data_IF_905640637391
#
_entry.id   IF_905640637391
#
_cell.length_a   1.000
_cell.length_b   1.000
_cell.length_c   1.000
_cell.angle_alpha   90.00
_cell.angle_beta   90.00
_cell.angle_gamma   90.00
#
_symmetry.space_group_name_H-M   'P 1'
#
loop_
_entity.id
_entity.type
_entity.pdbx_description
1 polymer ?
#
# COMPACT_ATOMS: atom_id res chain seq x y z
N UNK A 1 -19.58 8.51 2.10
CA UNK A 1 -18.23 8.79 2.83
C UNK A 1 -17.62 9.45 1.74
N UNK A 2 -16.81 11.08 2.46
CA UNK A 2 -15.69 11.46 1.63
C UNK A 2 -14.59 10.40 2.00
N UNK A 3 -13.46 10.63 0.66
CA UNK A 3 -12.01 10.02 0.65
C UNK A 3 -11.23 11.01 1.20
N UNK A 4 -11.48 11.85 2.36
CA UNK A 4 -10.70 13.16 2.36
C UNK A 4 -9.65 12.60 3.59
N UNK A 5 -8.49 13.43 3.75
CA UNK A 5 -7.78 13.64 4.86
C UNK A 5 -8.38 13.35 6.41
N UNK A 6 -9.51 13.99 6.91
CA UNK A 6 -10.26 13.63 7.77
C UNK A 6 -10.48 12.46 8.12
N UNK A 7 -11.21 11.64 7.11
CA UNK A 7 -11.47 9.89 7.35
C UNK A 7 -10.26 9.42 7.70
N UNK A 8 -9.14 9.69 6.98
CA UNK A 8 -8.19 9.07 6.83
C UNK A 8 -7.39 9.28 8.53
N UNK A 9 -7.54 10.76 9.14
CA UNK A 9 -7.16 10.79 10.33
C UNK A 9 -7.75 9.82 11.85
N UNK A 10 -9.63 9.81 11.34
CA UNK A 10 -10.11 8.90 12.46
C UNK A 10 -9.73 7.70 12.06
N UNK A 11 -9.62 7.12 11.20
CA UNK A 11 -9.36 5.67 10.75
C UNK A 11 -7.87 5.38 11.38
N UNK A 12 -6.99 5.98 11.02
CA UNK A 12 -5.79 5.90 12.48
C UNK A 12 -5.48 6.02 13.76
N UNK A 13 -6.64 7.27 14.02
CA UNK A 13 -6.52 7.75 15.37
C UNK A 13 -5.82 8.94 16.00
N UNK A 14 -6.11 9.38 16.87
CA UNK A 14 -4.78 10.48 17.62
C UNK A 14 -3.56 10.03 17.62
N UNK A 15 -3.26 8.87 18.17
CA UNK A 15 -1.96 8.34 18.63
C UNK A 15 -1.33 7.94 17.69
N UNK A 16 -1.61 7.58 16.40
CA UNK A 16 -1.00 6.52 15.87
C UNK A 16 0.51 7.54 15.58
N UNK A 17 1.33 6.74 15.73
CA UNK A 17 3.02 7.16 16.03
C UNK A 17 3.66 5.86 14.64
N UNK A 18 2.93 4.93 14.09
CA UNK A 18 3.77 4.12 13.32
C UNK A 18 4.21 4.42 11.95
N UNK A 19 4.74 3.68 10.74
CA UNK A 19 5.07 3.99 9.80
C UNK A 19 4.28 4.24 8.82
N UNK A 20 3.62 4.77 8.32
CA UNK A 20 2.35 4.59 7.16
C UNK A 20 2.43 4.21 6.06
N UNK A 21 2.52 3.06 4.97
CA UNK A 21 2.61 2.60 3.99
C UNK A 21 1.71 2.86 3.24
N UNK A 22 1.85 3.73 2.23
CA UNK A 22 0.52 4.44 1.54
C UNK A 22 1.36 4.31 -0.19
N UNK A 23 -0.20 4.69 -0.91
CA UNK A 23 0.59 5.16 -1.98
C UNK A 23 0.69 6.55 -1.67
N UNK A 24 0.26 7.50 -2.96
CA UNK A 24 0.57 8.99 -2.94
C UNK A 24 -0.85 9.51 -3.46
N UNK A 25 -1.42 9.17 -2.80
CA UNK A 25 -2.88 10.02 -2.56
C UNK A 25 -2.62 11.07 -1.39
N UNK A 26 -3.22 12.46 -2.04
CA UNK A 26 -3.33 13.06 -0.88
C UNK A 26 -3.91 13.33 0.31
N UNK A 27 -5.36 12.35 0.85
CA UNK A 27 -5.38 12.17 2.13
C UNK A 27 -4.74 11.86 2.81
N UNK A 28 -3.33 11.10 2.38
CA UNK A 28 -2.35 11.31 3.43
C UNK A 28 -0.94 11.97 3.67
N UNK A 29 -1.29 12.97 2.95
CA UNK A 29 -0.57 14.43 2.62
C UNK A 29 -0.08 15.10 4.54
N UNK A 30 -1.43 15.02 5.45
CA UNK A 30 -0.72 15.60 6.90
C UNK A 30 0.22 15.09 7.41
N UNK A 31 -0.04 13.50 6.88
CA UNK A 31 1.04 12.49 8.00
C UNK A 31 2.53 13.01 7.54
N UNK A 32 3.68 13.06 8.39
CA UNK A 32 4.45 13.39 8.33
C UNK A 32 5.64 12.50 7.45
N UNK A 33 6.57 13.08 6.49
CA UNK A 33 7.07 12.12 5.32
C UNK A 33 8.11 11.63 6.13
N UNK A 34 8.93 11.43 7.41
CA UNK A 34 9.54 10.58 7.87
C UNK A 34 9.30 9.48 8.03
N UNK A 35 7.83 9.62 8.46
CA UNK A 35 7.07 8.50 8.82
C UNK A 35 5.81 7.85 7.76
N UNK A 36 6.09 8.36 7.09
CA UNK A 36 5.62 7.71 5.46
C UNK A 36 6.53 6.62 4.43
N UNK A 37 5.97 5.86 4.36
CA UNK A 37 6.78 4.84 3.17
C UNK A 37 5.64 5.05 2.09
N UNK A 38 6.23 5.26 0.96
CA UNK A 38 5.29 4.95 -0.56
C UNK A 38 5.27 3.73 -1.18
N UNK A 39 4.85 2.74 -1.91
CA UNK A 39 4.26 1.81 -2.44
C UNK A 39 4.74 1.84 -3.93
N UNK A 40 6.23 1.15 -3.57
CA UNK A 40 6.64 0.78 -4.90
C UNK A 40 6.02 0.22 -6.10
N UNK A 41 5.30 -0.58 -5.93
CA UNK A 41 4.09 -1.42 -6.92
C UNK A 41 3.22 -0.20 -7.15
N UNK A 42 2.87 1.28 -6.92
CA UNK A 42 2.66 2.23 -7.32
C UNK A 42 3.82 2.89 -8.47
N UNK A 43 4.26 2.64 -7.64
CA UNK A 43 5.44 3.98 -8.08
C UNK A 43 6.18 3.40 -9.85
N UNK A 44 5.88 1.77 -9.47
CA UNK A 44 6.11 1.26 -11.29
C UNK A 44 4.86 1.54 -12.19
N UNK A 45 3.83 1.98 -11.30
CA UNK A 45 3.20 2.24 -12.60
C UNK A 45 3.32 3.39 -12.80
N UNK A 46 3.61 4.48 -12.30
CA UNK A 46 4.37 6.05 -12.02
C UNK A 46 5.09 6.21 -13.71
N UNK A 47 6.52 5.03 -13.38
CA UNK A 47 7.41 5.04 -14.23
C UNK A 47 6.75 4.53 -15.61
N UNK A 48 6.20 3.42 -15.39
CA UNK A 48 5.43 3.09 -16.44
C UNK A 48 4.28 4.24 -17.49
N UNK A 49 3.69 4.90 -16.93
CA UNK A 49 3.42 5.44 -17.22
C UNK A 49 3.86 7.15 -17.73
N UNK A 50 5.16 7.07 -17.79
CA UNK A 50 6.38 8.18 -17.78
C UNK A 50 6.73 7.35 -19.05
N UNK A 51 7.02 6.07 -19.45
CA UNK A 51 7.93 5.49 -20.34
C UNK A 51 6.74 5.75 -21.56
N UNK A 52 5.55 5.10 -21.33
CA UNK A 52 4.48 5.15 -22.32
C UNK A 52 4.11 6.63 -23.25
N UNK A 53 4.72 7.44 -22.60
CA UNK A 53 4.88 9.09 -23.30
C UNK A 53 5.41 9.15 -24.33
N UNK A 54 6.67 8.54 -24.62
CA UNK A 54 7.56 8.49 -25.50
C UNK A 54 8.72 9.23 -25.49
N UNK A 55 9.74 9.29 -26.53
CA UNK A 55 10.57 10.25 -26.20
C UNK A 55 11.50 10.28 -25.17
N UNK A 56 12.07 11.41 -24.80
CA UNK A 56 12.79 11.51 -23.78
C UNK A 56 12.60 11.16 -22.09
N UNK A 57 11.05 11.29 -22.56
CA UNK A 57 10.04 10.69 -21.12
C UNK A 57 10.08 8.99 -20.84
N UNK A 58 10.11 8.52 -22.36
CA UNK A 58 10.79 6.99 -22.82
C UNK A 58 12.05 6.74 -21.98
N UNK A 59 12.95 7.21 -22.20
CA UNK A 59 14.07 6.95 -22.24
C UNK A 59 14.33 7.20 -20.35
N UNK A 60 13.93 7.89 -20.03
CA UNK A 60 13.93 8.06 -18.21
C UNK A 60 12.69 7.01 -17.73
N UNK A 61 11.79 6.86 -18.38
CA UNK A 61 10.34 5.63 -17.78
C UNK A 61 11.65 4.44 -17.66
N UNK A 62 12.58 4.08 -18.52
CA UNK A 62 12.82 2.97 -18.53
C UNK A 62 14.37 3.03 -17.66
N UNK A 63 14.95 3.78 -17.81
CA UNK A 63 15.88 3.61 -16.56
C UNK A 63 15.03 3.81 -14.90
N UNK A 64 14.21 4.53 -14.96
CA UNK A 64 13.31 4.50 -13.74
C UNK A 64 13.02 3.41 -13.27
N UNK A 65 12.27 2.26 -13.94
CA UNK A 65 11.97 0.71 -14.33
C UNK A 65 13.19 -0.09 -13.95
N UNK A 66 14.24 0.32 -14.79
CA UNK A 66 15.82 -0.65 -14.37
C UNK A 66 15.68 -0.74 -12.93
N UNK A 67 15.94 0.74 -12.51
CA UNK A 67 16.25 0.43 -11.00
C UNK A 67 15.37 0.32 -10.08
N UNK A 68 14.18 0.09 -10.15
CA UNK A 68 13.16 -0.42 -10.06
C UNK A 68 13.00 -1.63 -9.38
N UNK A 69 13.02 -2.37 -10.67
CA UNK A 69 13.41 -4.02 -10.87
C UNK A 69 14.86 -4.32 -10.39
N UNK A 70 15.94 -3.88 -10.18
CA UNK A 70 16.98 -4.25 -9.36
C UNK A 70 17.05 -4.38 -7.97
N UNK A 71 16.34 -2.67 -7.63
CA UNK A 71 15.77 -3.11 -6.45
C UNK A 71 14.73 -3.95 -5.54
N UNK A 72 14.27 -4.53 -6.79
CA UNK A 72 13.01 -5.84 -6.40
C UNK A 72 13.99 -7.12 -6.26
N UNK A 73 14.84 -7.23 -7.37
CA UNK A 73 15.83 -8.59 -7.26
C UNK A 73 16.31 -8.66 -5.52
N UNK A 74 16.79 -7.19 -5.40
CA UNK A 74 17.88 -7.53 -4.16
C UNK A 74 16.72 -7.49 -3.14
N UNK A 75 15.46 -6.70 -2.85
CA UNK A 75 14.25 -7.12 -2.17
C UNK A 75 14.14 -8.43 -1.61
N UNK A 76 13.99 -8.88 -2.98
CA UNK A 76 13.69 -10.53 -2.98
C UNK A 76 14.72 -11.94 -2.16
N UNK A 77 16.16 -11.26 -2.28
CA UNK A 77 17.23 -11.83 -1.68
C UNK A 77 17.27 -11.78 0.09
N UNK A 78 16.56 -10.65 0.35
CA UNK A 78 16.25 -10.31 1.36
C UNK A 78 15.40 -10.99 2.30
N UNK A 79 14.23 -11.23 1.82
CA UNK A 79 13.54 -12.04 1.69
C UNK A 79 13.62 -13.88 2.23
N UNK A 80 13.78 -14.02 1.24
CA UNK A 80 14.64 -15.23 1.20
C UNK A 80 16.08 -15.44 2.03
N UNK A 81 16.37 -14.27 2.95
CA UNK A 81 17.55 -14.64 3.49
C UNK A 81 19.18 -15.03 2.60
N UNK A 82 18.98 -15.32 1.38
CA UNK A 82 20.13 -15.04 0.73
C UNK A 82 21.01 -14.19 0.90
N UNK A 83 20.23 -12.49 0.92
CA UNK A 83 21.26 -11.06 0.66
C UNK A 83 20.80 -10.64 2.43
N UNK A 84 22.14 -10.36 3.11
CA UNK A 84 22.01 -9.55 4.55
C UNK A 84 21.17 -7.85 4.23
N UNK A 85 20.95 -7.66 5.13
CA UNK A 85 20.30 -6.62 5.10
C UNK A 85 21.26 -5.35 5.14
N UNK A 86 22.21 -5.89 5.90
CA UNK A 86 23.59 -4.37 5.86
C UNK A 86 23.59 -4.55 4.38
N UNK A 87 24.20 -5.47 3.36
CA UNK A 87 24.24 -5.50 2.48
C UNK A 87 23.63 -4.76 1.59
N UNK A 88 22.62 -5.09 1.98
CA UNK A 88 21.28 -4.75 0.57
C UNK A 88 21.48 -3.15 1.12
N UNK A 89 21.52 -2.40 2.14
CA UNK A 89 21.38 -0.79 2.23
C UNK A 89 22.56 -0.27 1.61
N UNK A 90 24.15 -1.14 1.57
CA UNK A 90 24.87 -0.51 0.86
C UNK A 90 24.90 -0.71 -0.47
N UNK A 91 24.05 -1.33 -0.94
CA UNK A 91 23.48 -1.60 -2.33
C UNK A 91 22.17 -0.67 -3.06
N UNK A 92 21.66 -0.48 -1.86
CA UNK A 92 20.49 0.78 -2.25
C UNK A 92 21.30 2.17 -2.03
N UNK A 93 22.39 2.41 -1.47
CA UNK A 93 22.95 3.98 -1.75
C UNK A 93 22.99 4.40 -3.14
N UNK A 94 23.76 3.81 -3.74
CA UNK A 94 23.93 4.51 -5.23
C UNK A 94 22.86 4.15 -6.34
N UNK A 95 21.86 3.09 -5.38
CA UNK A 95 20.40 3.22 -6.41
C UNK A 95 19.69 4.47 -6.14
N UNK A 96 19.58 4.61 -4.75
CA UNK A 96 19.02 5.95 -4.39
C UNK A 96 19.51 7.02 -4.82
N UNK A 97 20.68 7.57 -5.17
CA UNK A 97 20.85 8.41 -5.61
C UNK A 97 20.58 8.69 -7.40
N UNK A 98 20.78 7.69 -8.07
CA UNK A 98 20.78 7.35 -9.72
C UNK A 98 19.15 7.48 -9.40
N UNK A 99 18.00 6.86 -8.60
CA UNK A 99 16.54 7.19 -8.81
C UNK A 99 16.37 8.94 -8.59
N UNK A 100 17.07 9.22 -7.42
CA UNK A 100 16.65 10.85 -7.16
C UNK A 100 17.22 11.65 -8.12
N UNK A 101 18.34 11.57 -8.72
CA UNK A 101 19.09 12.12 -9.97
C UNK A 101 17.89 11.91 -10.91
N UNK A 102 17.56 10.57 -11.63
CA UNK A 102 16.53 10.82 -12.77
C UNK A 102 15.05 11.57 -12.84
N UNK A 103 14.85 11.55 -11.57
CA UNK A 103 13.66 12.54 -10.81
C UNK A 103 13.72 13.63 -10.79
N UNK A 104 15.20 14.09 -10.45
CA UNK A 104 15.43 15.93 -11.14
C UNK A 104 15.44 15.80 -12.46
N UNK A 105 15.48 15.01 -12.79
CA UNK A 105 15.99 15.20 -14.83
C UNK A 105 14.97 15.46 -15.16
N UNK A 106 13.83 14.81 -14.81
CA UNK A 106 12.58 14.54 -15.34
C UNK A 106 11.47 15.66 -14.67
N UNK A 107 12.00 16.09 -13.39
CA UNK A 107 11.18 17.15 -12.99
C UNK A 107 11.65 18.57 -13.82
N UNK A 108 12.71 18.33 -14.65
CA UNK A 108 12.91 19.76 -15.42
C UNK A 108 12.64 19.80 -16.80
N UNK A 109 12.39 18.27 -17.28
CA UNK A 109 12.54 18.21 -19.02
C UNK A 109 10.68 19.01 -19.36
N UNK A 110 10.86 19.05 -20.50
CA UNK A 110 9.93 19.60 -21.80
C UNK A 110 8.20 19.13 -21.91
N UNK A 111 8.18 17.91 -21.03
CA UNK A 111 7.00 17.37 -21.09
C UNK A 111 6.15 17.08 -19.39
N UNK A 112 5.09 18.06 -19.72
CA UNK A 112 4.87 18.61 -18.19
C UNK A 112 3.94 17.69 -17.69
N UNK A 113 3.60 16.26 -18.00
CA UNK A 113 3.23 15.62 -16.94
C UNK A 113 4.35 14.57 -17.07
N UNK A 114 5.08 14.45 -17.33
CA UNK A 114 6.36 13.82 -16.96
C UNK A 114 6.86 15.02 -15.77
N UNK A 115 7.02 15.93 -16.00
CA UNK A 115 7.74 17.01 -15.05
C UNK A 115 6.78 16.77 -13.83
N UNK A 116 5.52 17.00 -14.09
CA UNK A 116 4.57 17.02 -12.57
C UNK A 116 5.15 15.54 -12.07
N UNK A 117 5.07 14.46 -12.50
CA UNK A 117 5.02 13.27 -11.96
C UNK A 117 6.41 13.38 -11.36
N UNK A 118 7.67 13.87 -11.41
CA UNK A 118 8.48 13.65 -10.98
C UNK A 118 8.77 14.46 -9.83
N UNK A 119 8.06 15.54 -9.69
CA UNK A 119 7.79 16.78 -9.01
C UNK A 119 7.52 15.90 -7.85
N UNK A 120 5.92 15.46 -7.97
CA UNK A 120 5.40 14.64 -6.66
C UNK A 120 5.72 13.76 -6.06
N UNK A 121 6.69 13.16 -6.93
CA UNK A 121 7.69 12.07 -6.30
C UNK A 121 9.00 12.60 -5.33
N UNK A 122 9.50 13.27 -6.15
CA UNK A 122 10.54 14.27 -5.19
C UNK A 122 9.89 15.04 -3.72
N UNK A 123 8.98 15.91 -3.96
CA UNK A 123 8.10 16.04 -2.46
C UNK A 123 8.41 15.21 -1.39
N UNK A 124 7.99 13.46 -1.95
CA UNK A 124 8.05 12.74 -0.80
C UNK A 124 9.48 11.72 -1.17
N UNK A 125 10.77 12.30 -1.18
CA UNK A 125 11.25 11.35 -1.79
C UNK A 125 11.82 10.94 -0.08
N UNK A 126 11.72 11.22 0.68
CA UNK A 126 12.32 10.35 1.86
C UNK A 126 11.71 8.95 2.18
N UNK A 127 10.19 9.42 2.22
CA UNK A 127 9.48 8.24 2.12
C UNK A 127 9.73 6.97 1.22
N UNK A 128 10.24 7.31 0.35
CA UNK A 128 10.39 6.00 -1.09
C UNK A 128 11.40 5.14 -0.16
N UNK A 129 12.34 5.83 0.60
CA UNK A 129 13.48 4.74 1.46
C UNK A 129 13.31 4.32 2.52
N UNK A 130 11.67 4.62 3.55
CA UNK A 130 11.81 4.13 4.72
C UNK A 130 12.37 2.52 4.87
N UNK A 131 11.73 1.58 4.14
CA UNK A 131 12.10 0.60 3.88
C UNK A 131 13.70 0.18 3.99
N UNK A 132 14.45 0.55 3.84
CA UNK A 132 15.64 0.13 3.63
C UNK A 132 16.30 0.41 5.15
N UNK A 133 15.60 1.69 5.44
CA UNK A 133 16.25 2.12 6.95
C UNK A 133 15.99 1.31 7.99
N UNK A 134 14.33 0.72 8.06
CA UNK A 134 13.66 0.50 9.15
C UNK A 134 12.47 -0.77 8.84
N UNK A 135 14.02 -2.19 9.48
CA UNK A 135 13.13 -3.34 9.70
C UNK A 135 11.49 -3.63 10.04
N UNK A 136 11.12 -4.64 8.88
CA UNK A 136 9.42 -4.79 9.24
C UNK A 136 8.37 -3.74 8.47
N UNK A 137 9.15 -3.50 7.82
CA UNK A 137 8.69 -2.35 6.41
C UNK A 137 8.72 -2.67 5.08
N UNK A 138 7.88 -3.27 4.76
CA UNK A 138 7.78 -4.00 3.28
C UNK A 138 8.54 -2.44 2.18
N UNK A 139 8.27 -2.86 0.82
CA UNK A 139 8.65 -1.90 0.02
C UNK A 139 7.00 -1.71 -0.77
N UNK A 140 6.45 -2.24 -0.42
CA UNK A 140 4.98 -2.39 -1.25
C UNK A 140 3.94 -2.59 -0.60
N UNK A 141 2.52 -2.32 -0.64
CA UNK A 141 1.33 -2.07 0.02
C UNK A 141 0.54 -3.29 0.10
N UNK A 142 1.10 -4.04 -0.94
CA UNK A 142 0.23 -5.60 -1.44
C UNK A 142 -0.47 -6.55 -0.56
N UNK A 143 -0.28 -6.48 0.76
CA UNK A 143 -0.95 -7.44 1.90
C UNK A 143 -1.97 -6.62 2.52
N UNK A 144 -1.93 -5.26 2.45
CA UNK A 144 -2.97 -4.68 2.65
C UNK A 144 -4.28 -4.72 1.89
N UNK A 145 -3.41 -4.05 0.27
CA UNK A 145 -4.21 -4.39 -0.96
C UNK A 145 -4.97 -5.42 -0.70
N UNK A 146 -4.31 -6.89 -0.87
CA UNK A 146 -4.86 -7.82 -1.01
C UNK A 146 -6.08 -8.34 0.25
N UNK A 147 -5.87 -7.51 1.30
CA UNK A 147 -6.81 -8.41 2.58
C UNK A 147 -7.83 -7.27 2.72
N UNK A 148 -8.68 -6.19 1.17
CA UNK A 148 -9.45 -5.10 1.31
C UNK A 148 -10.32 -5.19 0.03
N UNK A 149 -9.21 -6.71 -0.94
CA UNK A 149 -9.58 -6.82 -2.43
C UNK A 149 -10.90 -7.42 -2.12
N UNK A 150 -11.33 -8.38 -1.74
CA UNK A 150 -13.02 -9.66 -1.43
C UNK A 150 -13.96 -8.14 -1.40
N UNK A 151 -13.53 -7.50 -0.39
CA UNK A 151 -14.33 -6.11 -0.05
C UNK A 151 -14.49 -5.19 -1.43
N UNK A 152 -13.76 -4.62 -2.11
CA UNK A 152 -13.70 -4.04 -3.21
C UNK A 152 -14.20 -4.92 -4.57
N UNK A 153 -14.13 -5.93 -4.50
CA UNK A 153 -14.91 -7.00 -5.41
C UNK A 153 -16.13 -7.22 -5.15
N UNK A 154 -16.45 -7.48 -4.43
CA UNK A 154 -17.93 -7.91 -3.91
C UNK A 154 -19.08 -6.36 -3.91
N UNK A 155 -18.39 -5.22 -3.81
CA UNK A 155 -18.93 -3.79 -4.20
C UNK A 155 -19.11 -3.63 -5.52
N UNK A 156 -18.13 -4.04 -6.61
CA UNK A 156 -18.20 -4.15 -7.78
C UNK A 156 -19.12 -5.44 -8.30
N UNK A 157 -19.44 -6.06 -7.95
CA UNK A 157 -20.49 -7.13 -8.18
C UNK A 157 -21.81 -6.84 -8.01
N UNK A 158 -22.20 -6.36 -6.58
CA UNK A 158 -23.25 -6.33 -5.89
C UNK A 158 -23.56 -4.89 -5.73
N UNK A 159 -22.88 -3.38 -6.54
CA UNK A 159 -23.29 -2.15 -7.02
C UNK A 159 -23.32 -1.46 -5.68
N UNK A 160 -22.53 -2.35 -4.47
CA UNK A 160 -22.62 -1.90 -2.63
C UNK A 160 -23.82 -2.06 -2.00
N UNK A 161 -23.92 -1.16 -0.94
CA UNK A 161 -24.60 -0.87 -0.24
C UNK A 161 -25.73 0.26 -0.19
N UNK A 162 -27.19 0.12 0.04
CA UNK A 162 -28.06 1.32 -0.35
C UNK A 162 -28.57 1.87 1.04
N UNK A 163 -28.32 1.17 1.91
CA UNK A 163 -28.29 1.64 3.39
C UNK A 163 -27.40 1.64 4.68
N UNK A 164 -27.36 2.26 5.62
CA UNK A 164 -26.21 1.91 6.66
C UNK A 164 -26.77 0.90 7.40
N UNK A 165 -27.45 -0.03 8.04
CA UNK A 165 -27.59 -1.15 8.25
C UNK A 165 -27.15 -2.07 7.65
N UNK A 166 -26.79 -2.13 6.13
CA UNK A 166 -26.31 -2.80 4.74
C UNK A 166 -24.72 -2.60 5.11
N UNK A 167 -24.10 -1.35 5.21
CA UNK A 167 -22.66 -0.91 5.40
C UNK A 167 -22.22 -1.70 6.11
N UNK A 168 -22.82 -1.86 7.46
CA UNK A 168 -22.46 -2.11 8.64
C UNK A 168 -22.57 -3.51 8.92
N UNK A 169 -23.64 -4.48 8.37
CA UNK A 169 -23.48 -6.30 7.97
C UNK A 169 -22.23 -5.94 7.00
N UNK A 170 -21.99 -5.05 6.04
CA UNK A 170 -20.95 -5.82 5.53
C UNK A 170 -19.64 -5.79 5.73
N UNK A 171 -18.92 -4.62 6.60
CA UNK A 171 -18.33 -4.07 7.24
C UNK A 171 -18.08 -5.33 8.62
N UNK A 172 -18.83 -5.73 9.55
CA UNK A 172 -18.99 -6.49 10.11
C UNK A 172 -18.80 -8.10 9.72
N UNK A 173 -19.26 -8.69 8.51
CA UNK A 173 -18.57 -9.94 7.95
C UNK A 173 -17.45 -9.73 7.10
N UNK A 174 -16.83 -8.69 6.46
CA UNK A 174 -15.44 -8.35 6.05
C UNK A 174 -14.90 -8.60 7.79
N UNK A 175 -15.13 -8.15 8.95
CA UNK A 175 -14.26 -8.60 9.67
C UNK A 175 -14.18 -9.91 10.25
N UNK A 176 -15.17 -10.47 10.28
CA UNK A 176 -15.03 -11.51 10.73
C UNK A 176 -14.37 -12.76 9.35
N UNK A 177 -14.74 -12.49 8.74
CA UNK A 177 -14.22 -13.42 7.57
C UNK A 177 -12.67 -13.09 7.51
N UNK A 178 -12.45 -12.23 7.32
CA UNK A 178 -10.68 -11.96 7.01
C UNK A 178 -10.19 -12.60 8.80
N UNK A 179 -10.76 -12.23 9.76
CA UNK A 179 -10.25 -12.52 11.00
C UNK A 179 -10.14 -14.21 11.50
N UNK A 180 -11.55 -14.55 10.48
CA UNK A 180 -11.15 -16.46 10.72
C UNK A 180 -10.17 -16.57 9.57
N UNK A 181 -10.17 -16.50 8.00
CA UNK A 181 -9.07 -17.19 7.74
C UNK A 181 -7.80 -16.51 7.86
N UNK A 182 -7.33 -15.12 8.62
CA UNK A 182 -5.98 -15.09 8.81
C UNK A 182 -5.58 -16.33 10.60
N UNK A 183 -6.35 -16.53 11.03
CA UNK A 183 -6.66 -17.92 11.82
C UNK A 183 -6.86 -19.05 11.89
N UNK A 184 -7.16 -19.31 10.08
CA UNK A 184 -7.58 -20.77 9.69
C UNK A 184 -8.65 -21.45 10.30
N UNK A 185 -9.28 -20.78 10.70
CA UNK A 185 -10.71 -21.19 11.00
C UNK A 185 -11.06 -21.37 9.86
N UNK A 186 -12.43 -22.40 10.39
CA UNK A 186 -13.63 -22.93 9.37
C UNK A 186 -14.49 -21.62 9.30
N UNK A 187 -14.61 -20.73 8.53
CA UNK A 187 -15.77 -19.80 8.18
C UNK A 187 -17.56 -19.90 8.31
N UNK A 188 -17.98 -21.28 7.53
CA UNK A 188 -19.03 -21.41 7.53
C UNK A 188 -19.45 -22.13 8.84
N UNK A 189 -18.46 -22.93 9.38
CA UNK A 189 -19.07 -23.56 10.91
C UNK A 189 -19.23 -22.16 11.90
N UNK A 190 -17.96 -21.50 11.52
CA UNK A 190 -18.47 -20.37 12.32
C UNK A 190 -19.71 -19.08 12.47
N UNK A 191 -20.01 -19.30 10.99
CA UNK A 191 -21.36 -18.19 11.03
C UNK A 191 -22.29 -18.93 10.87
N UNK A 192 -22.32 -20.07 11.30
CA UNK A 192 -23.71 -21.76 11.72
C UNK A 192 -23.73 -21.48 12.99
N UNK A 193 -22.77 -21.45 13.85
CA UNK A 193 -22.34 -21.45 15.50
C UNK A 193 -23.10 -20.03 15.79
N UNK A 194 -22.86 -19.04 15.24
CA UNK A 194 -23.10 -17.52 15.47
C UNK A 194 -24.24 -17.55 15.67
N UNK A 195 -25.07 -18.11 14.53
CA UNK A 195 -26.76 -17.81 13.96
C UNK A 195 -27.53 -18.75 15.29
N UNK A 196 -26.99 -19.89 15.34
CA UNK A 196 -27.62 -21.00 16.29
C UNK A 196 -27.49 -20.12 17.69
N UNK A 197 -26.59 -19.43 18.21
CA UNK A 197 -26.82 -18.79 19.50
C UNK A 197 -27.37 -17.75 19.24
N UNK A 198 -27.47 -16.96 18.43
CA UNK A 198 -28.82 -16.10 18.28
C UNK A 198 -29.87 -16.02 18.02
N UNK A 199 -30.41 -17.06 17.43
CA UNK A 199 -31.44 -17.85 17.39
C UNK A 199 -32.15 -18.64 19.01
N UNK A 200 -30.97 -18.62 20.00
CA UNK A 200 -31.07 -18.91 21.29
C UNK A 200 -31.05 -17.84 21.94
N UNK A 201 -31.02 -16.76 21.92
CA UNK A 201 -30.18 -15.62 22.81
C UNK A 201 -28.74 -15.59 23.45
N UNK A 202 -27.99 -16.57 22.86
CA UNK A 202 -27.14 -16.34 23.55
C UNK A 202 -25.62 -15.56 22.75
N UNK A 203 -25.06 -15.71 23.62
CA UNK A 203 -23.31 -14.37 22.83
C UNK A 203 -22.92 -15.95 21.69
N UNK A 204 -22.49 -14.91 20.81
CA UNK A 204 -21.90 -15.16 19.79
C UNK A 204 -20.31 -16.11 20.02
N UNK A 205 -20.08 -17.01 19.19
CA UNK A 205 -18.65 -17.57 19.34
C UNK A 205 -17.71 -16.39 19.42
N UNK A 206 -16.66 -16.45 20.47
CA UNK A 206 -15.32 -15.59 20.09
C UNK A 206 -14.64 -15.69 18.85
N UNK A 207 -13.82 -14.19 18.90
CA UNK A 207 -13.59 -14.12 17.10
C UNK A 207 -11.65 -14.44 17.78
N UNK A 208 -11.95 -13.69 18.86
CA UNK A 208 -10.22 -13.44 19.43
C UNK A 208 -10.14 -15.10 20.23
N UNK A 209 -8.83 -15.88 19.80
CA UNK A 209 -8.19 -17.23 20.07
C UNK A 209 -8.45 -17.21 21.67
#
# INVERSE_FOLDING_TARGET
>A
MSRGGQVARELLGESFSGILVTDRYSAYNWYPVRWRKLCWSHLLRDFEAIRSRGGVSEELGDALLGQAHQMFVWWHRVREGTLQRSTFRSYMSPLRREVERLLEVGSQCGVPKTKGTCREILKRREALWTFVQVEGVEPTNNAAERSIRPGVQWRKGSFGTQSEDGSRFVESMMTVVATLKQQQRNVPAYLTAAHEAALRGEAAPSLIP
#
